data_IF_546233299244
#
_entry.id   IF_546233299244
#
_cell.length_a   1.000
_cell.length_b   1.000
_cell.length_c   1.000
_cell.angle_alpha   90.00
_cell.angle_beta   90.00
_cell.angle_gamma   90.00
#
_symmetry.space_group_name_H-M   'P 1'
#
loop_
_entity.id
_entity.type
_entity.pdbx_description
1 polymer ?
#
# COMPACT_ATOMS: atom_id res chain seq x y z
N UNK A 1 14.67 2.02 -7.05
CA UNK A 1 13.06 2.24 -6.48
C UNK A 1 13.01 3.27 -6.51
N UNK A 2 11.84 4.26 -6.56
CA UNK A 2 12.58 6.26 -5.84
C UNK A 2 11.21 6.13 -4.52
N UNK A 3 12.07 6.33 -3.73
CA UNK A 3 11.77 6.71 -2.56
C UNK A 3 11.60 8.60 -2.38
N UNK A 4 10.16 9.07 -1.94
CA UNK A 4 10.02 10.48 -1.88
C UNK A 4 9.52 10.76 -0.13
N UNK A 5 10.84 11.07 -0.01
CA UNK A 5 10.44 11.66 2.06
C UNK A 5 10.03 13.33 1.55
N UNK A 6 8.68 13.50 2.88
CA UNK A 6 8.33 15.03 2.82
C UNK A 6 8.89 15.73 3.68
N UNK A 7 9.24 16.56 4.13
CA UNK A 7 9.44 17.26 5.42
C UNK A 7 8.69 18.90 5.08
N UNK A 8 8.10 19.02 6.53
CA UNK A 8 7.32 20.50 6.28
C UNK A 8 7.34 20.87 8.06
N UNK A 9 8.95 22.13 7.47
CA UNK A 9 9.67 22.63 8.29
C UNK A 9 8.70 24.04 8.64
N UNK A 10 7.96 24.41 7.90
CA UNK A 10 6.98 25.81 7.97
C UNK A 10 5.45 25.52 7.18
N UNK A 11 4.51 26.17 7.84
CA UNK A 11 2.97 26.06 7.76
C UNK A 11 2.59 25.66 6.03
N UNK A 12 3.32 26.20 5.04
CA UNK A 12 3.16 25.84 3.74
C UNK A 12 4.34 25.55 2.82
N UNK A 13 5.47 25.34 3.25
CA UNK A 13 6.76 24.98 2.86
C UNK A 13 6.61 23.61 2.67
N UNK A 14 6.48 22.65 1.68
CA UNK A 14 6.68 21.14 1.78
C UNK A 14 8.03 21.11 0.84
N UNK A 15 9.01 20.53 1.66
CA UNK A 15 10.24 19.74 0.90
C UNK A 15 10.14 18.37 0.79
N UNK A 16 10.51 17.92 -0.50
CA UNK A 16 10.28 16.60 -1.11
C UNK A 16 11.77 16.22 -1.19
N UNK A 17 12.67 15.56 -0.90
CA UNK A 17 13.37 14.73 -0.88
C UNK A 17 13.36 13.57 -1.68
N UNK A 18 13.60 13.16 -2.88
CA UNK A 18 13.02 12.02 -3.71
C UNK A 18 14.97 11.19 -3.92
N UNK A 19 15.18 10.19 -3.33
CA UNK A 19 16.49 9.48 -3.23
C UNK A 19 15.83 7.75 -4.12
N UNK A 20 16.73 7.94 -5.09
CA UNK A 20 16.94 6.55 -6.14
C UNK A 20 17.68 5.83 -5.59
N UNK A 21 17.37 4.74 -5.50
CA UNK A 21 17.63 3.38 -5.00
C UNK A 21 18.97 2.56 -5.81
N UNK A 22 18.80 2.84 -7.05
CA UNK A 22 19.78 2.67 -7.90
C UNK A 22 20.80 3.11 -8.19
N UNK A 23 20.76 4.28 -8.66
CA UNK A 23 21.49 5.43 -8.62
C UNK A 23 22.58 5.98 -7.01
N UNK A 24 21.82 6.03 -6.33
CA UNK A 24 22.06 6.59 -5.19
C UNK A 24 22.25 8.31 -4.82
N UNK A 25 21.23 8.33 -5.96
CA UNK A 25 21.28 10.38 -6.22
C UNK A 25 20.08 10.29 -5.01
N UNK A 26 20.47 11.87 -4.71
CA UNK A 26 19.30 12.47 -3.71
C UNK A 26 18.79 13.92 -4.76
N UNK A 27 17.63 14.11 -5.25
CA UNK A 27 17.22 15.21 -5.51
C UNK A 27 15.71 15.95 -4.22
N UNK A 28 16.18 17.39 -4.32
CA UNK A 28 15.41 17.99 -3.48
C UNK A 28 14.74 19.03 -4.26
N UNK A 29 13.17 19.11 -4.07
CA UNK A 29 12.33 19.70 -4.67
C UNK A 29 11.58 20.57 -3.45
N UNK A 30 10.75 22.43 -3.66
CA UNK A 30 10.42 22.79 -2.71
C UNK A 30 9.01 23.13 -3.23
N UNK A 31 8.09 22.95 -2.32
CA UNK A 31 6.55 23.10 -2.79
C UNK A 31 5.82 23.66 -2.36
N UNK A 32 4.60 24.19 -2.06
CA UNK A 32 3.76 24.58 -1.56
C UNK A 32 2.76 22.87 -0.98
N UNK A 33 2.54 23.14 0.40
CA UNK A 33 1.72 21.92 0.75
C UNK A 33 0.78 21.78 -0.07
N UNK A 34 0.10 22.58 -0.71
CA UNK A 34 -1.26 21.90 -1.69
C UNK A 34 -1.27 21.05 -2.60
N UNK A 35 0.62 21.09 -2.69
CA UNK A 35 1.24 20.40 -4.19
C UNK A 35 1.28 18.69 -3.94
N UNK A 36 1.22 18.76 -2.09
CA UNK A 36 1.67 17.57 -1.48
C UNK A 36 1.24 16.34 -2.55
N UNK A 37 -0.22 16.24 -2.81
CA UNK A 37 -1.32 15.15 -3.46
C UNK A 37 0.01 14.53 -5.00
N UNK A 38 0.71 15.84 -5.58
CA UNK A 38 1.30 15.09 -6.82
C UNK A 38 2.36 14.36 -6.32
N UNK A 39 3.48 14.49 -5.15
CA UNK A 39 4.72 14.07 -4.87
C UNK A 39 4.64 12.22 -4.99
N UNK A 40 3.02 11.65 -4.48
CA UNK A 40 2.95 10.30 -4.26
C UNK A 40 4.16 9.90 -3.24
N UNK A 41 4.22 10.88 -2.02
CA UNK A 41 5.22 10.57 -0.73
C UNK A 41 5.09 9.18 -0.57
N UNK A 42 6.33 8.68 0.25
CA UNK A 42 6.62 7.72 0.82
C UNK A 42 6.04 7.95 2.85
N UNK A 43 6.86 8.74 3.10
CA UNK A 43 6.98 9.61 4.23
C UNK A 43 6.45 10.71 4.51
N UNK A 44 6.02 11.43 5.62
CA UNK A 44 5.91 12.87 5.57
C UNK A 44 6.31 13.00 7.48
N UNK A 45 7.34 13.82 7.26
CA UNK A 45 8.09 14.41 8.65
C UNK A 45 7.63 16.03 8.68
N UNK A 46 6.67 16.68 9.81
CA UNK A 46 6.44 17.55 10.03
C UNK A 46 6.90 18.27 11.80
N UNK A 47 7.16 19.62 11.46
CA UNK A 47 7.55 20.48 12.73
C UNK A 47 5.74 19.87 13.89
N UNK A 48 6.36 19.11 15.28
CA UNK A 48 5.07 19.66 16.09
C UNK A 48 4.84 21.45 16.38
N UNK A 49 5.02 22.33 16.03
CA UNK A 49 4.66 23.30 16.11
C UNK A 49 3.75 23.73 15.21
N UNK A 50 3.55 23.44 14.40
CA UNK A 50 2.62 23.63 12.70
C UNK A 50 1.02 23.07 13.56
N UNK A 51 0.27 23.46 14.70
CA UNK A 51 -0.77 23.28 15.16
C UNK A 51 -1.93 23.16 14.46
N UNK A 52 -1.65 24.05 13.33
CA UNK A 52 -3.01 24.69 12.54
C UNK A 52 -3.22 23.86 11.24
N UNK A 53 -2.11 22.80 11.14
CA UNK A 53 -2.02 22.20 9.86
C UNK A 53 -1.60 20.75 10.31
N UNK A 54 -2.28 19.92 11.28
CA UNK A 54 -1.54 18.89 12.11
C UNK A 54 -2.81 18.04 11.91
N UNK A 55 -4.06 18.65 11.91
CA UNK A 55 -5.29 17.24 11.53
C UNK A 55 -5.17 17.12 9.92
N UNK A 56 -4.97 17.76 9.19
CA UNK A 56 -4.30 18.04 7.57
C UNK A 56 -3.73 16.87 7.42
N UNK A 57 -2.72 17.01 7.92
CA UNK A 57 -1.11 16.04 8.21
C UNK A 57 -1.58 14.61 8.82
N UNK A 58 -2.28 14.68 9.44
CA UNK A 58 -2.25 13.57 10.39
C UNK A 58 -3.55 12.49 9.51
N UNK A 59 -4.59 12.99 8.72
CA UNK A 59 -5.04 12.28 7.94
C UNK A 59 -4.53 11.68 7.41
N UNK A 60 -3.39 12.32 6.77
CA UNK A 60 -2.94 11.42 5.68
C UNK A 60 -1.83 10.04 6.26
N UNK A 61 -1.52 10.17 7.47
CA UNK A 61 -1.29 8.86 8.27
C UNK A 61 -1.85 7.38 7.33
N UNK A 62 -3.45 7.67 7.19
CA UNK A 62 -4.01 6.32 6.45
C UNK A 62 -3.00 6.11 5.24
N UNK A 63 -2.51 6.73 4.60
CA UNK A 63 -1.65 6.54 3.56
C UNK A 63 -0.20 5.64 3.08
N UNK A 64 0.69 7.29 4.34
CA UNK A 64 2.00 6.49 4.42
C UNK A 64 2.63 6.96 5.84
N UNK A 65 3.45 6.90 6.67
CA UNK A 65 3.82 6.92 7.81
C UNK A 65 4.24 8.55 7.86
N UNK A 66 3.42 9.12 8.73
CA UNK A 66 3.73 10.71 9.26
C UNK A 66 3.89 10.57 10.95
N UNK A 67 5.10 11.19 10.54
CA UNK A 67 5.80 11.45 12.01
C UNK A 67 6.40 13.34 12.50
N UNK A 68 6.84 13.06 13.55
CA UNK A 68 7.54 14.58 13.56
C UNK A 68 8.61 14.75 13.62
N UNK A 69 9.34 15.77 13.69
CA UNK A 69 10.85 15.88 13.88
C UNK A 69 11.57 15.82 15.33
N UNK A 70 10.62 15.80 16.13
CA UNK A 70 10.97 15.22 17.69
C UNK A 70 11.30 13.91 17.62
N UNK A 71 10.38 13.28 16.66
CA UNK A 71 10.43 11.75 17.11
C UNK A 71 11.74 10.70 16.14
N UNK A 72 11.77 11.81 15.36
CA UNK A 72 13.25 11.03 14.77
C UNK A 72 14.32 11.53 15.21
N UNK A 73 14.15 12.45 16.35
CA UNK A 73 15.61 12.52 17.45
C UNK A 73 16.81 13.06 16.52
N UNK A 74 16.33 13.28 15.52
CA UNK A 74 17.55 14.60 14.39
C UNK A 74 17.35 16.04 14.27
N UNK A 75 18.09 16.92 15.07
CA UNK A 75 18.61 18.21 15.33
C UNK A 75 19.10 18.70 14.19
N UNK A 76 19.72 18.30 13.27
CA UNK A 76 19.92 18.26 11.61
C UNK A 76 18.77 18.06 10.43
N UNK A 77 18.74 19.79 9.74
CA UNK A 77 18.04 19.41 8.64
C UNK A 77 17.91 18.27 7.68
N UNK A 78 17.08 18.23 7.10
CA UNK A 78 17.19 17.20 6.26
C UNK A 78 17.79 17.22 5.16
N UNK A 79 18.30 18.49 4.87
CA UNK A 79 19.24 18.61 3.59
C UNK A 79 20.65 17.93 3.49
N UNK A 80 21.05 18.00 5.03
CA UNK A 80 22.07 17.61 5.64
C UNK A 80 22.57 16.33 5.71
N UNK A 81 21.64 15.83 5.72
CA UNK A 81 21.66 14.16 5.65
C UNK A 81 22.43 13.58 4.17
N UNK A 82 23.33 12.32 4.47
CA UNK A 82 23.19 11.91 3.20
C UNK A 82 22.49 10.86 2.56
N UNK A 83 22.38 10.31 1.60
CA UNK A 83 21.73 9.15 1.38
C UNK A 83 21.25 8.06 2.02
N UNK A 84 22.50 7.29 2.57
CA UNK A 84 22.22 6.30 3.93
C UNK A 84 21.46 6.29 4.96
N UNK A 85 21.88 7.98 5.15
CA UNK A 85 21.56 8.57 6.74
C UNK A 85 19.93 8.30 6.60
N UNK A 86 19.70 8.91 5.25
CA UNK A 86 17.99 9.33 4.64
C UNK A 86 17.23 8.29 4.89
N UNK A 87 17.52 6.71 3.73
CA UNK A 87 17.60 5.72 3.95
C UNK A 87 17.28 4.71 5.12
N UNK A 88 18.31 5.06 6.21
CA UNK A 88 17.81 4.50 7.29
C UNK A 88 16.83 4.99 8.26
N UNK A 89 16.33 6.50 8.34
CA UNK A 89 15.65 6.91 8.79
C UNK A 89 14.17 6.59 8.38
N UNK A 90 14.20 6.43 7.04
CA UNK A 90 13.04 6.30 6.02
C UNK A 90 12.55 4.62 6.63
N UNK A 91 13.29 3.68 6.62
CA UNK A 91 13.08 1.97 7.22
C UNK A 91 12.63 2.07 8.55
N UNK A 92 13.52 3.08 9.43
CA UNK A 92 13.07 2.88 10.66
C UNK A 92 11.62 3.77 11.27
N UNK A 93 11.26 4.68 10.55
CA UNK A 93 10.13 4.88 10.47
C UNK A 93 8.87 4.15 9.83
N UNK A 94 9.08 3.58 8.86
CA UNK A 94 7.90 3.03 7.82
C UNK A 94 7.95 1.37 8.12
N UNK A 95 8.96 1.09 9.00
CA UNK A 95 8.94 -0.56 9.78
C UNK A 95 8.08 -0.24 10.87
N UNK A 96 8.50 0.59 11.78
CA UNK A 96 7.48 1.00 13.17
C UNK A 96 6.15 1.29 12.61
N UNK A 97 5.81 1.87 11.73
CA UNK A 97 4.20 2.19 11.49
C UNK A 97 3.65 1.54 10.61
N UNK A 98 3.92 0.13 10.24
CA UNK A 98 3.84 -1.24 9.57
C UNK A 98 3.75 -2.10 10.49
N UNK A 99 4.45 -2.47 11.69
CA UNK A 99 4.14 -3.32 12.64
C UNK A 99 2.86 -2.46 13.48
N UNK A 100 3.37 -1.25 13.49
CA UNK A 100 1.97 -0.80 14.33
C UNK A 100 0.56 -0.97 13.43
N UNK A 101 0.64 -1.23 12.17
CA UNK A 101 -0.55 -1.47 11.28
C UNK A 101 -0.85 -3.11 11.36
N UNK A 102 -0.03 -3.95 11.23
CA UNK A 102 -0.15 -5.31 11.56
C UNK A 102 -0.57 -5.60 12.97
N UNK A 103 -0.60 -4.93 13.73
CA UNK A 103 -0.56 -5.26 15.13
C UNK A 103 -2.06 -4.79 15.42
N UNK A 104 -2.45 -3.55 15.15
CA UNK A 104 -3.76 -3.21 14.69
C UNK A 104 -4.69 -3.80 13.86
N UNK A 105 -4.46 -4.78 13.01
CA UNK A 105 -5.20 -5.52 12.24
C UNK A 105 -5.43 -6.86 12.64
N UNK A 106 -4.06 -7.25 13.18
CA UNK A 106 -4.32 -8.57 13.82
C UNK A 106 -5.48 -8.57 15.43
N UNK A 107 -5.11 -7.30 16.04
CA UNK A 107 -6.22 -7.11 17.70
C UNK A 107 -7.35 -7.00 16.90
N UNK A 108 -7.70 -6.23 15.12
CA UNK A 108 -9.20 -6.45 14.72
C UNK A 108 -9.73 -6.97 13.66
N UNK A 109 -8.65 -8.41 13.73
CA UNK A 109 -8.99 -9.38 13.13
C UNK A 109 -10.50 -9.77 12.39
N UNK A 110 -10.93 -10.61 13.14
CA UNK A 110 -12.39 -11.09 13.49
C UNK A 110 -13.39 -9.80 13.01
N UNK A 111 -13.29 -8.72 13.71
CA UNK A 111 -13.95 -7.63 12.92
C UNK A 111 -13.80 -7.06 11.31
N UNK A 112 -12.45 -7.16 11.60
CA UNK A 112 -12.15 -6.70 9.78
C UNK A 112 -12.60 -8.15 8.83
N UNK A 113 -12.09 -9.31 9.06
CA UNK A 113 -12.95 -10.36 8.18
C UNK A 113 -14.56 -10.47 8.02
N UNK A 114 -15.35 -9.97 9.13
CA UNK A 114 -16.70 -9.73 9.30
C UNK A 114 -17.01 -8.24 8.52
N UNK A 115 -16.34 -7.08 8.52
CA UNK A 115 -16.60 -6.24 7.44
C UNK A 115 -16.15 -6.46 6.19
N UNK A 116 -15.09 -7.11 5.91
CA UNK A 116 -14.76 -7.79 4.59
C UNK A 116 -15.71 -8.39 4.14
N UNK A 117 -16.04 -9.56 4.50
CA UNK A 117 -17.21 -10.38 3.87
C UNK A 117 -18.40 -9.76 3.83
N UNK A 118 -18.71 -8.65 4.74
CA UNK A 118 -20.03 -8.12 4.26
C UNK A 118 -20.06 -7.06 3.20
N UNK A 119 -18.86 -6.21 2.83
CA UNK A 119 -18.30 -6.03 1.47
C UNK A 119 -18.34 -6.54 0.57
N UNK A 120 -17.80 -8.41 0.47
CA UNK A 120 -18.32 -9.05 -0.57
C UNK A 120 -19.18 -9.39 -1.11
N UNK A 121 -20.19 -9.56 -0.10
CA UNK A 121 -21.17 -9.87 -0.59
C UNK A 121 -22.08 -8.60 -1.34
N UNK A 122 -22.21 -7.34 -0.72
CA UNK A 122 -23.07 -6.45 -1.40
C UNK A 122 -22.11 -4.83 -1.87
N UNK A 123 -21.07 -4.84 -1.86
CA UNK A 123 -20.57 -3.93 -2.94
C UNK A 123 -18.77 -4.37 -2.99
N UNK A 124 -18.78 -5.45 -4.22
CA UNK A 124 -17.76 -5.95 -4.74
C UNK A 124 -16.45 -4.90 -4.84
N UNK A 125 -16.76 -3.73 -5.35
CA UNK A 125 -15.74 -2.53 -5.85
C UNK A 125 -15.05 -2.03 -4.02
N UNK A 126 -16.33 -1.67 -2.99
CA UNK A 126 -15.63 -0.93 -1.60
C UNK A 126 -14.65 -2.26 -1.35
N UNK A 127 -15.07 -3.48 -1.90
CA UNK A 127 -13.90 -4.33 -0.73
C UNK A 127 -12.72 -4.53 -1.18
N UNK A 128 -12.86 -4.27 -2.64
CA UNK A 128 -11.25 -4.63 -3.37
C UNK A 128 -10.34 -3.20 -2.75
N UNK A 129 -11.37 -2.22 -2.23
CA UNK A 129 -10.73 -1.17 -2.05
C UNK A 129 -10.08 -1.12 -0.90
N UNK A 130 -11.18 -1.56 0.16
CA UNK A 130 -10.68 -1.45 1.37
C UNK A 130 -9.36 -2.78 1.46
N UNK A 131 -9.64 -3.73 0.80
CA UNK A 131 -8.01 -5.04 0.53
C UNK A 131 -6.89 -4.61 -0.21
N UNK A 132 -7.34 -3.85 -0.83
CA UNK A 132 -5.99 -2.76 -1.49
C UNK A 132 -5.64 -1.56 -0.37
N UNK A 133 -5.98 -1.09 0.48
CA UNK A 133 -5.85 -0.16 1.39
C UNK A 133 -5.04 -1.15 2.59
N UNK A 134 -5.41 -2.46 3.01
CA UNK A 134 -5.19 -3.25 4.33
C UNK A 134 -3.83 -3.94 3.82
N UNK A 135 -3.67 -4.36 2.17
CA UNK A 135 -2.89 -4.73 1.83
C UNK A 135 -1.11 -3.85 2.08
N UNK A 136 -1.82 -2.86 1.23
CA UNK A 136 -0.83 -1.24 1.66
C UNK A 136 -0.05 -1.02 2.85
N UNK A 137 -1.09 -0.95 3.90
CA UNK A 137 -0.89 -0.03 5.50
C UNK A 137 0.34 -1.55 5.85
N UNK A 138 -0.36 -2.23 5.67
CA UNK A 138 0.17 -3.94 6.50
C UNK A 138 1.85 -4.03 5.72
N UNK A 139 2.40 -3.87 4.54
CA UNK A 139 3.66 -4.11 4.01
C UNK A 139 4.53 -3.24 3.16
N UNK A 140 4.26 -1.88 3.55
CA UNK A 140 5.03 -1.12 2.78
C UNK A 140 5.32 -1.34 1.38
N UNK A 141 4.25 -1.74 0.46
CA UNK A 141 4.64 -1.54 -0.89
C UNK A 141 4.41 -0.09 -1.39
N UNK A 142 4.92 -0.06 -2.61
CA UNK A 142 5.29 1.43 -3.00
C UNK A 142 4.28 1.64 -4.12
N UNK A 143 3.77 0.32 -5.08
CA UNK A 143 2.51 0.07 -5.97
C UNK A 143 2.12 -0.93 -5.59
N UNK A 144 0.67 -1.42 -5.35
CA UNK A 144 -0.05 -2.40 -5.19
C UNK A 144 -1.30 -2.49 -6.73
N UNK A 145 -1.39 -3.45 -7.76
CA UNK A 145 -2.45 -4.21 -8.13
C UNK A 145 -3.43 -5.19 -7.80
N UNK A 146 -4.20 -5.52 -7.46
CA UNK A 146 -5.10 -6.27 -7.77
C UNK A 146 -6.00 -6.73 -8.43
N UNK A 147 -5.91 -8.01 -9.49
CA UNK A 147 -6.68 -8.25 -10.75
C UNK A 147 -7.71 -9.74 -10.24
N UNK A 148 -9.04 -9.04 -10.45
CA UNK A 148 -10.28 -10.10 -10.02
C UNK A 148 -11.34 -10.24 -11.16
N UNK A 149 -11.92 -11.29 -10.72
CA UNK A 149 -13.31 -11.53 -11.74
C UNK A 149 -14.65 -10.51 -11.22
N UNK A 150 -15.44 -10.04 -12.27
CA UNK A 150 -16.27 -9.16 -11.91
C UNK A 150 -17.36 -9.12 -12.64
N UNK A 151 -18.30 -8.81 -12.82
CA UNK A 151 -19.61 -8.68 -13.50
C UNK A 151 -19.81 -7.61 -13.53
N UNK A 152 -19.81 -7.62 -15.34
CA UNK A 152 -20.26 -6.32 -16.22
C UNK A 152 -21.68 -6.22 -16.84
N UNK A 153 -23.00 -5.51 -16.83
CA UNK A 153 -24.07 -5.93 -17.45
C UNK A 153 -25.28 -5.23 -16.74
N UNK A 154 -25.89 -5.24 -17.24
CA UNK A 154 -27.48 -5.38 -16.81
C UNK A 154 -28.15 -6.66 -16.04
N UNK A 155 -28.91 -6.78 -15.70
CA UNK A 155 -29.48 -8.15 -15.07
C UNK A 155 -29.89 -8.94 -15.85
N UNK A 156 -30.11 -9.11 -16.94
CA UNK A 156 -30.52 -9.60 -18.41
C UNK A 156 -29.49 -10.00 -18.97
N UNK A 157 -28.23 -9.38 -18.66
CA UNK A 157 -27.13 -9.33 -19.68
C UNK A 157 -25.17 -9.39 -19.08
N UNK A 158 -25.40 -10.07 -17.92
CA UNK A 158 -24.41 -10.41 -17.03
C UNK A 158 -23.19 -10.85 -18.04
N UNK A 159 -21.64 -10.27 -18.00
CA UNK A 159 -20.83 -11.32 -18.50
C UNK A 159 -19.57 -10.75 -17.43
N UNK A 160 -19.17 -12.32 -17.25
CA UNK A 160 -17.68 -12.19 -16.71
C UNK A 160 -16.98 -11.21 -17.28
N UNK A 161 -16.04 -10.68 -16.64
CA UNK A 161 -14.89 -9.56 -17.05
C UNK A 161 -13.94 -9.90 -15.96
N UNK A 162 -12.65 -9.27 -16.12
CA UNK A 162 -11.57 -8.94 -15.15
C UNK A 162 -11.46 -7.59 -14.60
N UNK A 163 -11.89 -7.26 -13.91
CA UNK A 163 -11.64 -5.81 -12.86
C UNK A 163 -10.07 -5.68 -12.31
N UNK A 164 -9.39 -4.23 -12.57
CA UNK A 164 -8.12 -4.31 -11.71
C UNK A 164 -8.75 -3.11 -10.51
N UNK A 165 -7.88 -3.19 -9.38
CA UNK A 165 -7.54 -2.08 -8.69
C UNK A 165 -5.93 -2.00 -8.50
N UNK A 166 -5.73 -1.01 -8.92
CA UNK A 166 -4.03 -0.38 -9.02
C UNK A 166 -3.85 0.93 -8.27
N UNK A 167 -2.46 1.83 -7.95
CA UNK A 167 -2.19 2.44 -7.28
C UNK A 167 -1.01 2.35 -7.09
N UNK A 168 -0.75 4.23 -6.43
CA UNK A 168 0.30 3.80 -6.06
C UNK A 168 0.03 4.49 -3.73
N UNK A 169 -0.61 5.54 -4.42
CA UNK A 169 -1.13 6.35 -2.81
C UNK A 169 -2.60 6.21 -2.91
N UNK A 170 -3.51 6.02 -3.47
CA UNK A 170 -4.87 5.52 -3.36
C UNK A 170 -5.38 4.55 -4.47
N UNK A 171 -6.12 3.72 -4.04
CA UNK A 171 -6.79 2.55 -5.10
C UNK A 171 -7.75 3.44 -6.32
N UNK A 172 -7.35 2.73 -7.00
CA UNK A 172 -8.33 2.95 -8.79
C UNK A 172 -8.72 1.99 -9.40
N UNK A 173 -10.57 1.51 -9.44
CA UNK A 173 -10.73 0.77 -9.59
C UNK A 173 -10.77 1.08 -11.29
N UNK A 174 -10.57 0.01 -12.19
CA UNK A 174 -10.52 0.10 -13.96
C UNK A 174 -11.13 -1.17 -14.57
N UNK A 175 -11.61 -1.74 -15.61
CA UNK A 175 -12.05 -2.74 -16.10
C UNK A 175 -10.58 -3.07 -16.51
N UNK A 176 -10.54 -4.14 -16.56
CA UNK A 176 -9.37 -5.14 -17.00
C UNK A 176 -9.41 -5.11 -18.81
N UNK A 177 -7.75 -5.39 -19.48
CA UNK A 177 -7.69 -5.35 -20.54
C UNK A 177 -7.85 -6.33 -20.90
N UNK A 178 -7.43 -6.75 -22.16
CA UNK A 178 -6.15 -7.94 -22.31
C UNK A 178 -5.16 -8.50 -21.39
N UNK A 179 -4.64 -7.82 -20.99
CA UNK A 179 -3.43 -7.87 -20.49
C UNK A 179 -3.39 -8.54 -19.30
N UNK A 180 -4.86 -8.56 -18.33
CA UNK A 180 -5.26 -8.73 -16.95
C UNK A 180 -5.65 -10.04 -17.53
N UNK A 181 -6.40 -10.46 -18.62
CA UNK A 181 -6.81 -11.57 -18.85
C UNK A 181 -5.96 -12.55 -19.05
N UNK A 182 -5.02 -12.17 -19.82
CA UNK A 182 -3.53 -13.10 -19.71
C UNK A 182 -2.64 -13.43 -18.61
N UNK A 183 -2.87 -12.07 -18.08
CA UNK A 183 -2.25 -12.94 -16.73
C UNK A 183 -2.72 -14.16 -15.87
N UNK A 184 -4.19 -13.49 -15.50
CA UNK A 184 -4.67 -14.36 -15.00
C UNK A 184 -5.34 -16.22 -15.58
N UNK A 185 -4.67 -16.05 -16.81
CA UNK A 185 -4.72 -17.58 -17.55
C UNK A 185 -3.28 -18.19 -17.02
N UNK A 186 -2.16 -17.26 -16.92
CA UNK A 186 -0.91 -17.82 -16.62
C UNK A 186 -1.00 -18.11 -15.41
N UNK A 187 -1.39 -17.96 -13.99
CA UNK A 187 -1.67 -18.16 -12.66
C UNK A 187 -3.08 -19.20 -12.49
N UNK A 188 -3.18 -19.54 -13.59
CA UNK A 188 -4.54 -20.31 -13.38
C UNK A 188 -4.34 -21.36 -12.42
N UNK A 189 -3.00 -22.39 -12.41
CA UNK A 189 -2.90 -23.02 -11.70
C UNK A 189 -2.49 -23.01 -10.13
N UNK A 190 -2.15 -21.51 -10.01
CA UNK A 190 -1.62 -21.30 -8.95
C UNK A 190 -2.58 -20.52 -7.62
N UNK A 191 -3.60 -20.72 -8.18
CA UNK A 191 -4.61 -20.26 -7.47
C UNK A 191 -5.50 -21.68 -6.44
N UNK A 192 -4.72 -22.12 -5.76
CA UNK A 192 -4.76 -23.55 -5.11
C UNK A 192 -5.33 -23.14 -3.25
N UNK A 193 -5.15 -22.50 -3.23
CA UNK A 193 -5.57 -21.84 -1.35
C UNK A 193 -5.63 -20.78 -1.14
N UNK A 194 -6.52 -20.66 0.12
CA UNK A 194 -6.93 -18.83 -0.01
C UNK A 194 -6.01 -17.75 -0.25
N UNK A 195 -4.91 -18.08 0.35
CA UNK A 195 -3.93 -16.69 -0.35
C UNK A 195 -2.51 -18.02 -0.47
N UNK A 196 -1.90 -17.73 -1.12
CA UNK A 196 -0.25 -17.95 -1.64
C UNK A 196 0.65 -17.25 -2.35
N UNK A 197 1.83 -16.71 -1.58
CA UNK A 197 3.14 -16.25 -2.00
C UNK A 197 3.60 -17.03 -3.58
N UNK A 198 3.32 -17.28 -5.12
CA UNK A 198 3.75 -17.60 -5.85
C UNK A 198 5.10 -17.30 -6.41
N UNK A 199 5.69 -15.94 -5.99
CA UNK A 199 6.94 -15.37 -6.49
C UNK A 199 7.06 -14.00 -5.71
N UNK A 200 8.68 -13.90 -5.15
CA UNK A 200 9.00 -13.39 -4.55
C UNK A 200 10.28 -12.66 -4.98
N UNK A 201 10.78 -11.49 -5.48
CA UNK A 201 12.36 -10.95 -5.74
C UNK A 201 12.36 -9.67 -4.98
N UNK A 202 13.31 -10.00 -3.83
CA UNK A 202 13.63 -8.90 -2.67
C UNK A 202 14.58 -8.23 -3.81
N UNK A 203 15.27 -8.24 -4.95
CA UNK A 203 16.50 -7.89 -5.76
C UNK A 203 15.75 -6.83 -6.33
N UNK A 204 14.67 -7.14 -7.12
CA UNK A 204 13.66 -6.78 -7.87
C UNK A 204 12.60 -5.89 -7.17
N UNK A 205 12.34 -5.92 -6.20
CA UNK A 205 11.38 -5.57 -4.90
C UNK A 205 9.93 -6.03 -5.69
N UNK A 206 9.85 -7.22 -6.08
CA UNK A 206 8.23 -7.58 -6.80
C UNK A 206 8.13 -8.96 -6.15
N UNK A 207 6.33 -8.56 -5.49
CA UNK A 207 5.91 -10.02 -4.76
C UNK A 207 4.80 -10.55 -5.87
N UNK A 208 4.34 -11.62 -6.73
CA UNK A 208 3.14 -11.98 -6.85
C UNK A 208 2.58 -13.03 -5.94
N UNK A 209 1.29 -12.75 -5.74
CA UNK A 209 0.39 -13.56 -4.76
C UNK A 209 -0.92 -14.22 -5.43
N UNK A 210 -1.61 -14.86 -5.30
CA UNK A 210 -2.20 -15.97 -5.51
C UNK A 210 -3.28 -16.31 -4.51
N UNK A 211 -4.50 -15.53 -4.66
CA UNK A 211 -5.71 -16.17 -3.60
C UNK A 211 -7.33 -16.43 -4.18
N UNK A 212 -7.74 -16.92 -3.21
CA UNK A 212 -9.17 -17.55 -4.11
C UNK A 212 -9.97 -16.78 -2.72
N UNK A 213 -11.13 -16.29 -3.37
CA UNK A 213 -12.22 -16.45 -2.21
C UNK A 213 -13.85 -17.21 -2.57
N UNK A 214 -13.88 -18.29 -1.93
CA UNK A 214 -14.42 -19.41 -2.61
C UNK A 214 -13.76 -19.47 -3.91
N UNK A 215 -14.58 -20.11 -4.89
CA UNK A 215 -14.18 -19.81 -6.08
C UNK A 215 -13.69 -18.41 -7.33
N UNK A 216 -13.38 -17.28 -6.43
CA UNK A 216 -13.25 -16.42 -7.35
C UNK A 216 -11.70 -16.05 -7.18
N UNK A 217 -11.13 -16.02 -7.93
CA UNK A 217 -9.54 -16.01 -8.45
C UNK A 217 -9.10 -14.64 -8.15
N UNK A 218 -8.31 -14.46 -7.55
CA UNK A 218 -7.49 -12.98 -7.40
C UNK A 218 -6.09 -13.25 -7.26
N UNK A 219 -5.63 -12.11 -7.94
CA UNK A 219 -3.95 -11.92 -8.16
C UNK A 219 -3.38 -10.76 -7.66
N UNK A 220 -2.73 -10.52 -6.99
CA UNK A 220 -2.42 -9.39 -6.08
C UNK A 220 -0.66 -9.70 -6.61
N UNK A 221 -0.23 -8.35 -7.03
CA UNK A 221 0.94 -8.26 -7.42
C UNK A 221 1.21 -6.45 -7.04
N UNK A 222 2.70 -6.98 -6.22
CA UNK A 222 3.17 -5.75 -5.11
C UNK A 222 4.21 -5.62 -5.60
N UNK A 223 5.05 -3.84 -5.74
CA UNK A 223 6.36 -3.59 -5.75
C UNK A 223 7.12 -3.14 -3.59
N UNK A 224 7.86 -3.95 -3.71
CA UNK A 224 8.23 -4.13 -2.03
C UNK A 224 9.55 -4.90 -1.84
N UNK A 225 10.27 -3.87 -1.12
CA UNK A 225 11.63 -4.82 -0.81
C UNK A 225 11.13 -5.86 -0.21
N UNK A 226 10.81 -6.11 1.28
CA UNK A 226 10.87 -6.77 1.28
C UNK A 226 9.15 -7.96 2.46
N UNK A 227 9.11 -8.85 2.53
CA UNK A 227 7.58 -9.82 2.60
C UNK A 227 8.04 -10.49 3.86
N UNK A 228 7.43 -9.67 4.83
CA UNK A 228 7.72 -10.73 6.53
C UNK A 228 7.04 -11.96 6.89
N UNK A 229 7.71 -13.12 7.92
CA UNK A 229 6.43 -13.81 7.87
C UNK A 229 5.22 -13.19 8.66
N UNK A 230 5.26 -12.06 9.19
CA UNK A 230 4.00 -11.71 10.07
C UNK A 230 3.01 -11.05 9.08
N UNK A 231 3.33 -10.59 7.99
CA UNK A 231 2.95 -10.03 7.03
C UNK A 231 2.25 -11.11 6.17
N UNK A 232 2.79 -11.85 5.62
CA UNK A 232 2.66 -13.64 5.42
C UNK A 232 1.14 -13.90 5.86
N UNK A 233 1.28 -14.12 7.40
CA UNK A 233 0.34 -14.77 8.27
C UNK A 233 -0.71 -13.74 8.57
N UNK A 234 -0.39 -12.40 8.59
CA UNK A 234 -1.58 -11.44 8.33
C UNK A 234 -2.11 -11.76 7.72
N UNK A 235 -1.93 -11.69 6.20
CA UNK A 235 -2.58 -11.69 5.06
C UNK A 235 -3.16 -12.74 4.62
N UNK A 236 -2.78 -14.05 4.74
CA UNK A 236 -3.59 -15.40 5.01
C UNK A 236 -3.92 -15.85 5.65
N UNK A 237 -4.01 -14.77 7.01
CA UNK A 237 -5.36 -15.08 8.03
C UNK A 237 -6.30 -14.03 7.44
N UNK A 238 -6.26 -12.85 6.80
CA UNK A 238 -7.37 -12.46 6.53
C UNK A 238 -8.16 -13.17 5.07
N UNK A 239 -7.31 -14.12 4.25
CA UNK A 239 -7.82 -14.45 3.16
C UNK A 239 -8.23 -15.63 3.62
N UNK A 240 -7.93 -16.59 4.21
CA UNK A 240 -8.50 -17.93 5.16
C UNK A 240 -9.37 -17.55 6.13
N UNK A 241 -9.78 -16.27 6.80
CA UNK A 241 -11.38 -15.85 7.38
C UNK A 241 -12.24 -15.20 6.54
N UNK A 242 -12.21 -15.74 4.98
CA UNK A 242 -12.71 -14.31 3.97
C UNK A 242 -13.13 -15.83 3.40
N UNK A 243 -12.84 -17.26 3.42
CA UNK A 243 -13.39 -18.43 3.25
C UNK A 243 -14.90 -18.89 3.72
N UNK A 244 -16.10 -18.91 2.82
CA UNK A 244 -16.75 -19.24 3.66
C UNK A 244 -16.72 -20.67 4.30
N UNK A 245 -17.29 -20.47 5.61
CA UNK A 245 -17.46 -21.75 7.08
C UNK A 245 -18.56 -21.77 6.28
#
# INVERSE_FOLDING_TARGET
MELKLGFLAQENSLQVLTLNTESHEVTNERADLTQMAKFNLNMLVYSDELEQVSEKITSQNKFFPVTTFNQIGNTQAPESLDFGRLVEMYHSIADRWVIKNNLNSITNMVQLSKYLTGLWSKDRHGFFEELWYLIKTNTKCSELTIVFHDVQGEEDKESLCYSQVKGAKVPNIQPGTQIEETLMKEYTNDFTGAFNVTEFNAQKGQLVACAKIDISPILIMARMEEFTPLQDALISGIFNGLQKS
#
